data_IF_752917783529
#
_entry.id   IF_752917783529
#
_cell.length_a   1.000
_cell.length_b   1.000
_cell.length_c   1.000
_cell.angle_alpha   90.00
_cell.angle_beta   90.00
_cell.angle_gamma   90.00
#
_symmetry.space_group_name_H-M   'P 1'
#
loop_
_entity.id
_entity.type
_entity.pdbx_description
1 polymer ?
#
# COMPACT_ATOMS: atom_id res chain seq x y z
N UNK A 1 -27.15 44.28 49.88
CA UNK A 1 -26.19 43.86 49.69
C UNK A 1 -25.92 41.88 49.49
N UNK A 2 -25.74 41.96 48.31
CA UNK A 2 -25.82 40.53 48.01
C UNK A 2 -25.83 39.45 48.12
N UNK A 3 -26.43 38.84 48.15
CA UNK A 3 -25.54 36.76 48.60
C UNK A 3 -27.04 36.03 47.61
N UNK A 4 -26.95 35.47 46.74
CA UNK A 4 -26.84 34.72 45.51
C UNK A 4 -27.92 33.48 45.47
N UNK A 5 -28.95 33.02 44.38
CA UNK A 5 -29.86 32.23 44.94
C UNK A 5 -29.13 30.80 44.49
N UNK A 6 -29.60 29.55 45.07
CA UNK A 6 -29.25 28.39 45.24
C UNK A 6 -29.30 28.10 43.93
N UNK A 7 -29.09 27.17 43.20
CA UNK A 7 -28.42 26.82 41.87
C UNK A 7 -28.40 24.95 41.97
N UNK A 8 -29.51 23.91 41.77
CA UNK A 8 -29.72 22.77 41.92
C UNK A 8 -28.18 22.08 41.25
N UNK A 9 -28.14 20.89 41.39
CA UNK A 9 -27.43 19.61 40.97
C UNK A 9 -28.09 18.88 39.96
N UNK A 10 -27.84 19.09 38.87
CA UNK A 10 -28.00 18.28 38.07
C UNK A 10 -26.55 17.88 37.02
N UNK A 11 -26.51 16.43 36.76
CA UNK A 11 -25.01 15.89 35.96
C UNK A 11 -25.36 15.92 34.36
N UNK A 12 -24.42 16.22 34.15
CA UNK A 12 -24.11 15.82 32.39
C UNK A 12 -22.48 15.63 32.53
N UNK A 13 -22.48 13.96 32.35
CA UNK A 13 -21.54 13.13 31.99
C UNK A 13 -21.33 14.19 30.89
N UNK A 14 -20.04 14.77 30.28
CA UNK A 14 -19.81 14.24 28.73
C UNK A 14 -18.44 14.84 28.81
N UNK A 15 -17.35 14.35 29.68
CA UNK A 15 -15.82 14.12 29.47
C UNK A 15 -15.62 12.76 28.14
N UNK A 16 -16.32 13.61 26.69
CA UNK A 16 -15.53 12.60 25.97
C UNK A 16 -14.43 13.39 25.52
N UNK A 17 -13.44 12.92 26.29
CA UNK A 17 -12.06 13.58 25.48
C UNK A 17 -11.62 12.91 24.21
N UNK A 18 -12.28 14.28 23.54
CA UNK A 18 -11.77 14.05 21.81
C UNK A 18 -10.17 14.33 21.70
N UNK A 19 -9.48 13.47 21.71
CA UNK A 19 -8.10 13.24 21.94
C UNK A 19 -7.66 13.32 20.54
N UNK A 20 -7.89 14.63 19.93
CA UNK A 20 -6.98 15.45 18.86
C UNK A 20 -5.46 15.04 18.70
N UNK A 21 -5.55 14.33 17.34
CA UNK A 21 -4.05 13.49 17.06
C UNK A 21 -2.78 14.27 16.99
N UNK A 22 -3.04 14.37 18.61
CA UNK A 22 -1.34 15.16 18.47
C UNK A 22 -0.12 14.38 17.46
N UNK A 23 -0.04 15.44 16.77
CA UNK A 23 1.16 15.56 14.98
C UNK A 23 2.50 15.21 15.95
N UNK A 24 2.74 15.33 16.78
CA UNK A 24 4.06 15.53 17.59
C UNK A 24 4.67 14.15 18.15
N UNK A 25 4.40 12.65 17.59
CA UNK A 25 4.72 11.54 17.52
C UNK A 25 6.20 11.18 16.46
N UNK A 26 6.78 11.86 16.68
CA UNK A 26 7.94 11.34 15.85
C UNK A 26 8.40 9.68 16.30
N UNK A 27 8.72 9.05 15.27
CA UNK A 27 9.14 7.77 15.89
C UNK A 27 10.58 7.43 15.82
N UNK A 28 10.87 7.59 16.99
CA UNK A 28 12.37 8.55 17.55
C UNK A 28 13.10 6.65 17.53
N UNK A 29 13.92 6.60 16.97
CA UNK A 29 14.97 5.74 16.41
C UNK A 29 14.29 4.15 16.27
N UNK A 30 13.18 4.55 15.47
CA UNK A 30 12.20 3.28 15.09
C UNK A 30 11.91 2.11 15.40
N UNK A 31 11.64 2.51 17.06
CA UNK A 31 11.57 1.15 18.43
C UNK A 31 10.06 0.74 18.24
N UNK A 32 9.71 1.13 17.58
CA UNK A 32 7.93 0.64 17.18
C UNK A 32 8.12 0.05 16.21
N UNK A 33 6.90 -1.59 16.02
CA UNK A 33 6.75 -1.47 14.47
C UNK A 33 6.17 -0.95 13.60
N UNK A 34 6.54 -0.65 12.85
CA UNK A 34 6.23 -0.24 11.85
C UNK A 34 5.92 -0.94 10.05
N UNK A 35 4.86 -1.64 9.97
CA UNK A 35 4.23 -2.19 8.97
C UNK A 35 3.78 -1.09 8.31
N UNK A 36 4.30 -1.08 6.40
CA UNK A 36 3.38 -0.79 5.78
C UNK A 36 2.96 -1.59 4.38
N UNK A 37 1.64 -1.51 4.15
CA UNK A 37 1.38 -2.31 3.25
C UNK A 37 1.62 -1.75 1.60
N UNK A 38 2.54 -2.53 1.29
CA UNK A 38 2.93 -2.29 -0.05
C UNK A 38 2.28 -2.82 -1.20
N UNK A 39 1.20 -3.68 -1.43
CA UNK A 39 0.37 -4.22 -2.46
C UNK A 39 0.12 -3.30 -3.57
N UNK A 40 -0.42 -2.26 -3.45
CA UNK A 40 -0.87 -1.14 -4.46
C UNK A 40 0.42 -0.66 -5.41
N UNK A 41 1.34 -0.63 -4.47
CA UNK A 41 3.06 0.09 -5.61
C UNK A 41 3.54 -1.24 -5.83
N UNK A 42 3.51 -2.46 -5.52
CA UNK A 42 3.63 -3.66 -5.99
C UNK A 42 2.99 -3.70 -7.20
N UNK A 43 1.47 -3.99 -7.13
CA UNK A 43 0.68 -3.82 -8.38
C UNK A 43 1.34 -3.52 -9.79
N UNK A 44 1.33 -1.45 -9.33
CA UNK A 44 2.02 -0.54 -10.50
C UNK A 44 3.20 -1.00 -10.80
N UNK A 45 4.54 -2.02 -9.78
CA UNK A 45 5.53 -1.71 -10.46
C UNK A 45 5.52 -2.92 -11.43
N UNK A 46 4.73 -4.22 -10.92
CA UNK A 46 4.67 -5.20 -11.66
C UNK A 46 3.99 -5.39 -12.97
N UNK A 47 2.94 -4.20 -13.52
CA UNK A 47 2.83 -3.37 -14.61
C UNK A 47 3.84 -2.71 -15.20
N UNK A 48 4.29 -1.89 -14.82
CA UNK A 48 5.55 -1.26 -15.29
C UNK A 48 6.62 -2.47 -16.09
N UNK A 49 6.71 -3.08 -15.39
CA UNK A 49 8.13 -4.10 -15.61
C UNK A 49 7.34 -5.33 -16.89
N UNK A 50 6.07 -5.72 -16.47
CA UNK A 50 5.47 -6.53 -17.70
C UNK A 50 4.74 -6.00 -18.73
N UNK A 51 4.34 -4.98 -18.82
CA UNK A 51 3.84 -4.47 -20.09
C UNK A 51 4.83 -3.74 -21.56
N UNK A 52 4.50 -4.26 -22.04
CA UNK A 52 5.06 -4.08 -23.72
C UNK A 52 6.70 -4.92 -23.09
N UNK A 53 6.69 -5.69 -22.48
CA UNK A 53 7.63 -6.73 -22.32
C UNK A 53 8.24 -7.49 -23.58
N UNK A 54 9.08 -7.79 -24.00
CA UNK A 54 9.17 -8.51 -25.27
C UNK A 54 9.97 -9.88 -24.96
N UNK A 55 9.17 -10.61 -24.90
CA UNK A 55 9.66 -12.11 -24.52
C UNK A 55 10.62 -12.80 -25.08
N UNK A 56 10.20 -12.48 -26.99
CA UNK A 56 11.40 -12.90 -27.78
C UNK A 56 10.89 -12.23 -29.06
N UNK A 57 11.92 -12.00 -30.11
CA UNK A 57 11.77 -11.13 -31.07
C UNK A 57 13.06 -12.23 -32.53
N UNK A 58 12.78 -11.99 -33.81
CA UNK A 58 13.51 -12.71 -34.49
C UNK A 58 12.81 -12.06 -35.82
N UNK A 59 14.24 -10.94 -36.19
CA UNK A 59 14.31 -10.61 -37.57
C UNK A 59 13.89 -11.10 -38.88
N UNK A 60 13.96 -11.96 -38.64
CA UNK A 60 14.18 -13.17 -39.96
C UNK A 60 12.86 -13.82 -39.96
N UNK A 61 12.40 -14.33 -39.19
CA UNK A 61 11.10 -14.96 -39.24
C UNK A 61 9.70 -13.80 -38.77
N UNK A 62 10.01 -12.92 -38.23
CA UNK A 62 9.15 -11.29 -38.52
C UNK A 62 8.47 -12.38 -37.14
N UNK A 63 8.78 -12.66 -36.04
CA UNK A 63 8.26 -13.51 -35.02
C UNK A 63 8.51 -12.62 -33.69
N UNK A 64 7.65 -12.05 -33.03
CA UNK A 64 7.10 -11.00 -32.07
C UNK A 64 6.58 -11.67 -30.84
N UNK A 65 7.75 -12.16 -29.58
CA UNK A 65 6.17 -12.44 -28.46
C UNK A 65 6.43 -11.36 -27.72
N UNK A 66 5.14 -10.78 -26.91
CA UNK A 66 5.12 -9.45 -26.40
C UNK A 66 4.23 -9.94 -25.41
N UNK A 67 3.85 -9.08 -23.72
CA UNK A 67 2.88 -9.20 -22.32
C UNK A 67 2.43 -8.01 -22.78
N UNK A 68 1.20 -8.06 -23.36
CA UNK A 68 0.41 -6.86 -23.92
C UNK A 68 -0.20 -6.29 -21.93
N UNK A 69 -0.05 -6.94 -21.53
CA UNK A 69 -1.73 -7.10 -20.45
C UNK A 69 -0.96 -8.36 -19.10
N UNK A 70 -1.60 -6.65 -17.51
CA UNK A 70 -1.34 -8.20 -16.62
C UNK A 70 -2.92 -8.41 -16.22
N UNK A 71 -3.71 -9.02 -16.09
CA UNK A 71 -5.27 -9.66 -16.56
C UNK A 71 -5.34 -9.41 -14.85
N UNK A 72 -4.71 -10.21 -14.39
CA UNK A 72 -5.04 -10.99 -12.93
C UNK A 72 -3.95 -10.45 -11.60
N UNK A 73 -4.26 -9.74 -10.66
CA UNK A 73 -3.40 -9.70 -9.34
C UNK A 73 -4.06 -9.58 -7.89
N UNK A 74 -3.27 -11.04 -7.48
CA UNK A 74 -4.18 -11.44 -6.01
C UNK A 74 -2.91 -11.45 -4.73
N UNK A 75 -3.66 -11.35 -3.73
CA UNK A 75 -2.09 -11.37 -2.73
C UNK A 75 -1.76 -9.81 -1.92
N UNK A 76 -1.04 -10.04 -1.43
CA UNK A 76 -0.44 -9.08 -0.20
C UNK A 76 0.97 -8.97 -0.59
N UNK A 77 1.67 -7.35 0.19
CA UNK A 77 3.05 -7.15 -0.26
C UNK A 77 3.15 -6.59 1.18
N UNK A 78 3.80 -6.37 1.97
CA UNK A 78 4.37 -6.00 3.32
C UNK A 78 5.88 -5.36 3.61
N UNK A 79 6.11 -4.47 3.76
CA UNK A 79 7.83 -3.55 4.29
C UNK A 79 7.77 -3.81 5.71
N UNK A 80 8.59 -4.27 6.34
CA UNK A 80 8.67 -4.25 7.85
C UNK A 80 10.07 -3.09 8.07
N UNK A 81 9.96 -2.69 8.83
CA UNK A 81 11.22 -2.01 9.42
C UNK A 81 11.17 -2.07 11.18
N UNK A 82 12.22 -3.24 11.24
CA UNK A 82 12.83 -3.46 12.58
C UNK A 82 14.34 -3.36 12.95
N UNK A 83 14.77 -1.98 13.74
CA UNK A 83 16.27 -2.13 14.33
C UNK A 83 17.12 -1.73 13.12
N UNK A 84 16.41 -0.80 12.32
CA UNK A 84 16.99 -0.29 11.11
C UNK A 84 16.92 -1.33 9.97
N UNK A 85 16.71 -2.63 10.01
CA UNK A 85 16.47 -3.55 9.00
C UNK A 85 15.24 -3.83 8.22
N UNK A 86 15.02 -3.49 7.03
CA UNK A 86 14.14 -3.29 6.15
C UNK A 86 13.68 -4.79 5.74
N UNK A 87 12.89 -5.59 6.35
CA UNK A 87 12.28 -6.69 5.41
C UNK A 87 10.68 -6.80 4.62
N UNK A 88 10.99 -7.38 3.71
CA UNK A 88 9.57 -7.30 2.63
C UNK A 88 9.11 -8.89 2.39
N UNK A 89 7.72 -9.06 3.17
CA UNK A 89 7.48 -10.16 2.94
C UNK A 89 6.03 -9.91 1.91
N UNK A 90 5.89 -11.10 1.04
CA UNK A 90 4.94 -10.72 -0.35
C UNK A 90 4.07 -12.22 -0.55
N UNK A 91 3.08 -12.46 -0.68
CA UNK A 91 2.19 -13.35 -1.39
C UNK A 91 1.64 -13.04 -2.14
N UNK A 92 1.76 -13.50 -3.88
CA UNK A 92 1.52 -13.02 -4.45
C UNK A 92 1.42 -14.02 -5.98
N UNK A 93 -0.04 -13.90 -6.27
CA UNK A 93 -0.39 -14.56 -7.26
C UNK A 93 -0.86 -13.41 -8.62
N UNK A 94 -0.57 -13.89 -9.84
CA UNK A 94 -1.09 -12.77 -10.71
C UNK A 94 -0.84 -13.68 -12.76
N UNK A 95 -1.72 -13.62 -13.21
CA UNK A 95 -1.77 -13.78 -14.41
C UNK A 95 -1.43 -12.63 -15.64
N UNK A 96 -1.01 -12.60 -16.55
CA UNK A 96 -0.07 -12.60 -18.04
C UNK A 96 -1.08 -12.67 -18.94
N UNK A 97 -1.59 -11.91 -19.84
CA UNK A 97 -1.84 -12.71 -21.47
C UNK A 97 -0.76 -12.13 -22.13
N UNK A 98 -0.02 -12.38 -23.17
CA UNK A 98 1.08 -12.40 -23.90
C UNK A 98 0.07 -12.79 -25.62
N UNK A 99 0.51 -12.29 -26.16
CA UNK A 99 0.37 -11.74 -27.55
C UNK A 99 1.52 -12.41 -28.44
N UNK A 100 1.44 -13.01 -30.38
CA UNK A 100 2.21 -13.24 -31.01
C UNK A 100 2.36 -12.16 -32.27
N UNK A 101 3.17 -11.67 -32.66
CA UNK A 101 3.07 -11.11 -33.85
C UNK A 101 3.67 -11.51 -34.72
N UNK A 102 3.32 -12.17 -35.95
CA UNK A 102 3.94 -12.61 -37.63
C UNK A 102 3.83 -11.53 -38.32
N UNK A 103 5.04 -10.84 -38.99
CA UNK A 103 4.97 -10.28 -39.89
C UNK A 103 5.23 -11.22 -41.29
N UNK A 104 4.14 -11.18 -42.20
CA UNK A 104 3.95 -12.34 -43.18
C UNK A 104 4.85 -11.26 -44.23
#
# INVERSE_FOLDING_TARGET
MMSSPDFASTSANKSVVLVESRKDAHNVNQWHWTDRDCTAWCKSRLRQLLLDLVLYHDEKTGIRISIPRLRKFKGEAMVLNRRGRLGAIWEIEFTVEWEVKVRG
#
